data_IF_348629945750
#
_entry.id   IF_348629945750
#
_cell.length_a   1.000
_cell.length_b   1.000
_cell.length_c   1.000
_cell.angle_alpha   90.00
_cell.angle_beta   90.00
_cell.angle_gamma   90.00
#
_symmetry.space_group_name_H-M   'P 1'
#
loop_
_entity.id
_entity.type
_entity.pdbx_description
1 polymer ?
#
# COMPACT_ATOMS: atom_id res chain seq x y z
N UNK A 1 31.05 -27.58 -6.91
CA UNK A 1 30.45 -27.49 -5.60
C UNK A 1 30.46 -26.33 -5.36
N UNK A 2 29.91 -25.05 -6.68
CA UNK A 2 30.56 -23.47 -6.17
C UNK A 2 29.48 -22.43 -6.15
N UNK A 3 28.26 -22.93 -7.26
CA UNK A 3 26.73 -21.93 -7.49
C UNK A 3 25.74 -22.01 -7.12
N UNK A 4 25.27 -23.82 -6.90
CA UNK A 4 24.20 -23.59 -6.01
C UNK A 4 24.32 -23.20 -4.17
N UNK A 5 25.26 -23.29 -3.56
CA UNK A 5 25.75 -22.87 -2.37
C UNK A 5 25.92 -21.32 -1.99
N UNK A 6 26.38 -20.72 -3.31
CA UNK A 6 26.40 -19.12 -3.75
C UNK A 6 24.90 -18.75 -3.76
N UNK A 7 23.74 -19.21 -4.27
CA UNK A 7 22.47 -18.99 -4.45
C UNK A 7 21.79 -19.04 -3.59
N UNK A 8 22.00 -20.20 -2.81
CA UNK A 8 21.24 -20.55 -1.49
C UNK A 8 21.77 -19.24 -0.54
N UNK A 9 23.06 -18.94 -0.34
CA UNK A 9 22.92 -17.91 0.73
C UNK A 9 22.71 -16.63 0.95
N UNK A 10 22.20 -16.20 -0.85
CA UNK A 10 21.63 -15.01 -0.88
C UNK A 10 19.95 -15.16 -0.86
N UNK A 11 19.72 -16.12 -1.08
CA UNK A 11 18.14 -16.10 -0.88
C UNK A 11 18.36 -16.02 0.89
N UNK A 12 18.73 -16.62 1.67
CA UNK A 12 18.70 -16.58 2.99
C UNK A 12 19.27 -15.06 3.67
N UNK A 13 19.87 -14.87 2.61
CA UNK A 13 20.13 -13.45 3.11
C UNK A 13 19.13 -12.20 2.98
N UNK A 14 18.05 -12.35 1.86
CA UNK A 14 17.19 -11.99 1.29
C UNK A 14 15.99 -12.38 2.70
N UNK A 15 15.85 -13.28 2.92
CA UNK A 15 14.57 -13.62 3.70
C UNK A 15 15.29 -13.27 5.16
N UNK A 16 16.15 -13.11 5.56
CA UNK A 16 16.82 -12.31 6.53
C UNK A 16 16.52 -11.23 6.43
N UNK A 17 16.75 -10.55 5.44
CA UNK A 17 16.68 -8.93 5.32
C UNK A 17 15.34 -8.31 5.31
N UNK A 18 14.28 -9.09 4.48
CA UNK A 18 13.05 -9.25 4.35
C UNK A 18 12.47 -9.08 5.81
N UNK A 19 12.60 -10.30 6.62
CA UNK A 19 12.23 -10.37 8.50
C UNK A 19 12.35 -9.20 9.38
N UNK A 20 13.97 -8.71 8.97
CA UNK A 20 14.29 -7.53 9.33
C UNK A 20 13.63 -6.25 9.32
N UNK A 21 13.13 -6.20 7.82
CA UNK A 21 12.41 -4.84 7.76
C UNK A 21 10.88 -5.06 8.30
N UNK A 22 10.13 -6.42 7.86
CA UNK A 22 8.85 -6.58 8.79
C UNK A 22 8.64 -5.89 10.34
N UNK A 23 10.23 -6.70 11.26
CA UNK A 23 9.83 -6.40 12.46
C UNK A 23 10.04 -4.44 12.46
N UNK A 24 10.89 -4.33 11.69
CA UNK A 24 11.31 -2.25 11.89
C UNK A 24 9.62 -2.15 11.80
N UNK A 25 8.99 -2.44 10.43
CA UNK A 25 8.01 -2.01 10.09
C UNK A 25 6.92 -2.07 11.44
N UNK A 26 6.86 -3.13 11.98
CA UNK A 26 6.00 -3.51 12.70
C UNK A 26 6.20 -2.61 14.14
N UNK A 27 7.10 -2.50 14.72
CA UNK A 27 7.56 -1.96 15.50
C UNK A 27 7.42 -0.01 15.44
N UNK A 28 7.05 0.29 14.37
CA UNK A 28 7.14 1.65 13.58
C UNK A 28 5.11 1.88 14.12
N UNK A 29 4.19 0.47 13.36
CA UNK A 29 3.16 0.79 13.32
C UNK A 29 2.49 0.03 14.58
N UNK A 30 3.11 -0.56 15.69
CA UNK A 30 1.84 -1.20 16.42
C UNK A 30 1.75 -0.16 17.26
N UNK A 31 1.77 1.38 17.56
CA UNK A 31 1.29 2.00 18.47
C UNK A 31 0.13 2.86 17.89
N UNK A 32 -0.41 2.35 16.44
CA UNK A 32 -1.31 2.98 15.65
C UNK A 32 -2.14 2.51 15.29
N UNK A 33 -1.66 0.80 14.91
CA UNK A 33 -3.06 -0.42 14.54
C UNK A 33 -2.36 -1.51 14.81
N UNK A 34 -3.67 -2.34 15.00
CA UNK A 34 -3.12 -3.77 14.98
C UNK A 34 -2.34 -4.44 14.60
N UNK A 35 -1.44 -4.91 14.64
CA UNK A 35 -0.57 -5.67 13.51
C UNK A 35 0.55 -6.58 13.81
N UNK A 36 0.37 -7.98 13.26
CA UNK A 36 1.66 -8.86 13.42
C UNK A 36 2.20 -9.21 12.19
N UNK A 37 3.09 -10.74 12.52
CA UNK A 37 3.62 -10.66 11.10
C UNK A 37 3.27 -11.76 10.30
N UNK A 38 1.99 -12.19 11.23
CA UNK A 38 0.99 -12.87 10.22
C UNK A 38 0.15 -11.79 9.17
N UNK A 39 -0.14 -10.22 9.26
CA UNK A 39 -0.37 -9.42 8.79
C UNK A 39 0.35 -9.29 7.31
N UNK A 40 1.23 -10.07 7.37
CA UNK A 40 2.09 -9.98 6.05
C UNK A 40 2.29 -10.74 5.08
N UNK A 41 1.86 -10.59 3.56
CA UNK A 41 1.83 -11.83 2.91
C UNK A 41 3.20 -12.86 2.70
N UNK A 42 3.59 -13.83 2.70
CA UNK A 42 4.58 -14.12 2.30
C UNK A 42 5.18 -13.72 0.86
N UNK A 43 7.09 -13.85 0.94
CA UNK A 43 7.71 -13.35 0.13
C UNK A 43 7.24 -13.41 -1.30
N UNK A 44 6.98 -14.47 -1.98
CA UNK A 44 6.58 -15.08 -3.10
C UNK A 44 5.42 -14.68 -3.49
N UNK A 45 4.28 -14.88 -2.71
CA UNK A 45 3.15 -14.60 -2.68
C UNK A 45 3.04 -13.04 -3.03
N UNK A 46 3.31 -12.06 -1.99
CA UNK A 46 3.58 -10.99 -1.84
C UNK A 46 3.60 -10.20 -3.20
N UNK A 47 5.03 -10.79 -4.21
CA UNK A 47 5.52 -10.42 -5.45
C UNK A 47 4.43 -11.19 -6.75
N UNK A 48 3.61 -12.00 -6.27
CA UNK A 48 2.47 -12.17 -7.34
C UNK A 48 1.45 -10.91 -6.98
N UNK A 49 0.84 -11.20 -6.31
CA UNK A 49 0.10 -9.61 -5.56
C UNK A 49 0.29 -8.49 -6.30
N UNK A 50 1.28 -8.04 -5.88
CA UNK A 50 1.60 -6.77 -6.68
C UNK A 50 1.68 -7.10 -8.24
N UNK A 51 1.75 -8.18 -8.84
CA UNK A 51 2.20 -8.01 -10.15
C UNK A 51 0.47 -7.77 -10.91
N UNK A 52 -0.78 -8.65 -10.20
CA UNK A 52 -2.01 -8.67 -10.31
C UNK A 52 -2.11 -7.50 -9.87
N UNK A 53 -2.18 -6.64 -9.01
CA UNK A 53 -2.46 -5.10 -8.81
C UNK A 53 -2.57 -4.56 -9.82
N UNK A 54 -1.02 -4.18 -10.13
CA UNK A 54 -0.15 -3.24 -10.98
C UNK A 54 -1.21 -3.96 -12.53
N UNK A 55 -2.04 -4.99 -13.16
CA UNK A 55 -2.38 -5.58 -13.84
C UNK A 55 -3.68 -4.69 -13.74
N UNK A 56 -4.84 -4.71 -12.83
CA UNK A 56 -5.77 -4.20 -12.34
C UNK A 56 -5.35 -2.82 -12.46
N UNK A 57 -4.82 -1.97 -12.03
CA UNK A 57 -4.80 -0.75 -12.39
C UNK A 57 -4.51 -0.44 -13.68
N UNK A 58 -3.63 -1.06 -14.43
CA UNK A 58 -3.86 -1.06 -15.70
C UNK A 58 -5.16 -1.01 -16.71
N UNK A 59 -5.82 -2.04 -16.11
CA UNK A 59 -7.32 -2.55 -16.65
C UNK A 59 -7.70 -1.30 -16.18
N UNK A 60 -8.31 -0.77 -14.70
CA UNK A 60 -9.40 0.35 -14.29
C UNK A 60 -9.34 0.95 -15.09
N UNK A 61 -10.45 1.38 -15.65
CA UNK A 61 -10.72 2.59 -16.77
C UNK A 61 -11.28 4.08 -16.15
N UNK A 62 -11.54 3.70 -14.67
CA UNK A 62 -12.18 4.89 -13.53
C UNK A 62 -11.23 5.72 -13.07
N UNK A 63 -9.96 5.77 -13.63
CA UNK A 63 -9.17 6.69 -13.03
C UNK A 63 -9.37 8.43 -13.39
N UNK A 64 -9.17 9.03 -12.10
CA UNK A 64 -9.71 10.43 -12.03
C UNK A 64 -8.32 11.22 -11.81
N UNK A 65 -7.93 12.06 -12.62
CA UNK A 65 -6.48 13.15 -12.29
C UNK A 65 -6.91 13.88 -11.78
N UNK A 66 -5.96 14.34 -10.71
CA UNK A 66 -5.99 15.57 -9.91
C UNK A 66 -5.13 16.20 -9.69
N UNK A 67 -4.78 17.40 -8.98
CA UNK A 67 -3.71 18.17 -8.75
C UNK A 67 -2.89 18.72 -9.74
N UNK A 68 -1.75 19.21 -9.59
CA UNK A 68 -0.96 20.09 -10.95
C UNK A 68 0.29 19.42 -10.71
N UNK A 69 1.11 20.45 -11.23
CA UNK A 69 3.16 19.92 -10.63
C UNK A 69 3.51 19.96 -9.61
N UNK A 70 2.73 20.88 -8.59
CA UNK A 70 2.87 20.68 -7.23
C UNK A 70 2.76 19.68 -6.34
N UNK A 71 3.57 18.72 -6.31
CA UNK A 71 3.51 17.44 -5.68
C UNK A 71 3.15 17.61 -3.85
N UNK A 72 4.05 19.12 -3.57
CA UNK A 72 3.13 19.33 -2.14
C UNK A 72 1.93 19.61 -2.03
N UNK A 73 1.45 20.16 -2.81
CA UNK A 73 -0.20 20.65 -2.95
C UNK A 73 -1.04 19.40 -3.13
N UNK A 74 -0.80 18.41 -3.93
CA UNK A 74 -1.22 17.15 -4.16
C UNK A 74 -1.05 16.31 -3.04
N UNK A 75 -0.31 16.27 -2.42
CA UNK A 75 0.02 15.47 -1.33
C UNK A 75 -1.03 15.89 0.13
N UNK A 76 -1.63 16.96 0.33
CA UNK A 76 -2.89 17.43 0.31
C UNK A 76 -4.08 17.52 0.62
N UNK A 77 -4.04 17.52 -0.98
CA UNK A 77 -5.14 17.54 -1.72
C UNK A 77 -5.70 16.29 -1.76
N UNK A 78 -4.79 14.96 -1.94
CA UNK A 78 -4.91 13.40 -1.58
C UNK A 78 -5.16 12.73 -0.37
N UNK A 79 -4.93 13.71 0.72
CA UNK A 79 -5.45 13.36 2.39
C UNK A 79 -6.82 13.92 2.29
N UNK A 80 -7.11 14.83 1.94
CA UNK A 80 -8.59 15.50 1.34
C UNK A 80 -9.64 14.76 1.22
N UNK A 81 -9.06 14.25 0.00
CA UNK A 81 -9.82 13.48 -1.25
C UNK A 81 -10.01 12.23 -0.53
N UNK A 82 -9.05 11.16 0.51
CA UNK A 82 -9.48 10.45 1.26
C UNK A 82 -10.05 10.45 2.00
N UNK A 83 -9.98 11.28 3.19
CA UNK A 83 -11.18 11.56 4.37
C UNK A 83 -12.25 11.77 3.78
N UNK A 84 -12.80 12.35 2.66
CA UNK A 84 -13.69 12.64 2.24
C UNK A 84 -14.49 11.54 1.15
N UNK A 85 -13.63 10.62 0.60
CA UNK A 85 -14.13 9.45 0.25
C UNK A 85 -14.61 8.56 1.18
N UNK A 86 -14.19 8.24 2.35
CA UNK A 86 -13.97 7.56 3.34
C UNK A 86 -15.52 7.86 4.42
N UNK A 87 -15.47 9.24 4.08
CA UNK A 87 -16.92 9.58 4.41
C UNK A 87 -18.37 9.10 3.81
N UNK A 88 -17.98 8.89 2.51
CA UNK A 88 -19.40 8.86 1.42
C UNK A 88 -19.09 7.28 0.92
N UNK A 89 -18.60 6.45 1.63
CA UNK A 89 -18.17 4.75 0.87
C UNK A 89 -18.61 4.06 1.75
N UNK A 90 -18.70 2.63 1.53
CA UNK A 90 -18.95 1.55 2.68
C UNK A 90 -18.22 0.14 1.96
N UNK A 91 -16.94 0.01 2.32
CA UNK A 91 -15.96 -0.79 2.21
C UNK A 91 -16.75 -2.40 2.15
N UNK A 92 -16.66 -3.33 1.38
CA UNK A 92 -17.31 -4.66 1.14
C UNK A 92 -16.76 -5.61 2.51
N UNK A 93 -15.21 -5.29 2.86
CA UNK A 93 -14.92 -6.27 4.01
C UNK A 93 -14.10 -4.56 5.09
N UNK A 94 -13.92 -5.12 6.70
CA UNK A 94 -13.05 -3.76 7.25
C UNK A 94 -11.77 -3.71 6.92
N UNK A 95 -11.95 -4.93 6.37
CA UNK A 95 -9.96 -5.37 6.39
C UNK A 95 -9.49 -5.24 4.43
N UNK A 96 -8.63 -4.61 4.82
CA UNK A 96 -7.40 -4.31 3.62
C UNK A 96 -5.98 -4.36 3.47
N UNK A 97 -5.21 -4.40 2.58
CA UNK A 97 -3.99 -4.26 2.34
C UNK A 97 -3.60 -3.10 2.00
N UNK A 98 -2.86 -2.65 3.61
CA UNK A 98 -1.96 -1.28 2.93
C UNK A 98 -0.45 -1.28 1.97
N UNK A 99 -0.25 -0.97 1.34
CA UNK A 99 1.42 -0.87 1.03
C UNK A 99 1.99 0.12 1.53
N UNK A 100 3.28 -0.58 1.85
CA UNK A 100 4.24 0.05 2.55
C UNK A 100 5.52 -0.58 1.77
N UNK A 101 6.45 0.97 1.19
CA UNK A 101 8.01 1.24 0.90
C UNK A 101 8.93 1.02 1.71
N UNK A 102 9.36 0.04 2.30
CA UNK A 102 10.47 -0.31 3.14
C UNK A 102 11.63 -1.18 2.91
N UNK A 103 12.69 -0.75 2.45
CA UNK A 103 13.95 -1.70 2.27
C UNK A 103 14.51 -1.78 1.07
N UNK A 104 13.23 -0.61 0.06
CA UNK A 104 13.56 -1.15 -1.58
C UNK A 104 12.75 -1.95 -2.19
N UNK A 105 11.35 -2.49 -1.15
CA UNK A 105 10.42 -3.52 -1.43
C UNK A 105 9.19 -2.98 -0.76
N UNK A 106 8.36 -3.81 -1.50
CA UNK A 106 6.50 -3.20 -1.22
C UNK A 106 6.01 -4.44 -0.20
N UNK A 107 5.44 -4.02 0.55
CA UNK A 107 4.80 -5.17 1.63
C UNK A 107 3.33 -4.78 1.30
N UNK A 108 2.38 -5.29 1.10
CA UNK A 108 0.93 -5.60 1.62
C UNK A 108 0.78 -5.95 2.97
N UNK A 109 0.59 -5.11 3.36
CA UNK A 109 0.13 -5.42 4.73
C UNK A 109 -1.27 -5.25 4.96
N UNK A 110 -1.64 -6.17 6.03
CA UNK A 110 -3.34 -6.46 6.22
C UNK A 110 -3.63 -5.94 7.63
N UNK A 111 -4.70 -4.68 6.94
CA UNK A 111 -5.04 -3.90 8.47
C UNK A 111 -6.58 -3.49 8.53
N UNK A 112 -6.94 -3.06 9.82
CA UNK A 112 -8.59 -2.79 9.40
C UNK A 112 -8.42 -1.22 8.69
N UNK A 113 -9.17 -1.31 7.67
CA UNK A 113 -9.59 -0.16 7.34
C UNK A 113 -10.41 1.03 8.29
N UNK A 114 -10.76 0.76 9.26
CA UNK A 114 -11.65 1.42 10.29
C UNK A 114 -9.81 2.56 10.31
N UNK A 115 -9.07 1.60 11.25
CA UNK A 115 -7.53 2.17 11.64
C UNK A 115 -6.91 3.13 10.77
N UNK A 116 -7.05 2.55 9.19
CA UNK A 116 -6.46 3.44 8.04
C UNK A 116 -6.54 4.67 8.34
N UNK A 117 -8.08 4.90 8.29
CA UNK A 117 -8.42 6.24 8.03
C UNK A 117 -8.32 7.29 9.09
N UNK A 118 -8.55 6.27 10.52
CA UNK A 118 -8.45 7.29 11.77
C UNK A 118 -6.83 7.45 11.77
N UNK A 119 -5.75 7.04 11.22
CA UNK A 119 -4.67 6.98 11.21
C UNK A 119 -4.09 7.72 9.79
N UNK A 120 -4.39 8.43 8.78
CA UNK A 120 -4.59 8.20 7.65
C UNK A 120 -3.18 8.63 7.14
N UNK A 121 -3.02 10.12 8.35
CA UNK A 121 -1.79 10.63 7.74
C UNK A 121 -0.70 10.26 8.39
N UNK A 122 -0.33 10.22 9.38
CA UNK A 122 0.56 8.76 10.33
C UNK A 122 0.97 8.11 9.17
N UNK A 123 -0.19 6.85 8.82
CA UNK A 123 -0.11 5.83 7.91
C UNK A 123 0.81 6.04 6.66
N UNK A 124 -0.10 7.21 5.92
CA UNK A 124 0.72 7.57 4.51
C UNK A 124 2.01 8.14 4.74
N UNK A 125 2.48 8.56 6.12
CA UNK A 125 3.87 9.51 6.30
C UNK A 125 4.68 7.90 6.16
N UNK A 126 4.49 6.74 6.95
CA UNK A 126 4.97 5.81 7.47
C UNK A 126 5.26 4.82 5.93
N UNK A 127 4.06 4.71 5.30
CA UNK A 127 4.08 4.15 3.34
C UNK A 127 4.68 4.70 2.88
N UNK A 128 5.50 6.12 2.99
CA UNK A 128 5.78 6.48 2.30
C UNK A 128 6.09 7.55 0.86
N UNK A 129 3.97 7.45 1.03
CA UNK A 129 3.02 8.22 -0.11
C UNK A 129 3.15 9.93 0.30
N UNK A 130 3.17 10.17 1.55
CA UNK A 130 3.16 11.78 2.28
C UNK A 130 4.61 12.16 1.86
N UNK A 131 5.34 11.12 1.80
CA UNK A 131 7.13 11.88 1.22
C UNK A 131 7.03 11.55 0.00
N UNK A 132 6.66 11.35 -0.90
CA UNK A 132 6.90 11.61 -1.94
C UNK A 132 7.62 10.45 -2.13
N UNK A 133 7.59 9.12 -2.09
CA UNK A 133 8.43 8.04 -2.69
C UNK A 133 7.13 6.85 -2.80
N UNK A 134 6.18 6.61 -2.49
CA UNK A 134 5.30 6.23 -2.84
C UNK A 134 3.75 6.39 -2.99
N UNK A 135 3.41 5.39 -3.87
CA UNK A 135 1.87 5.80 -4.17
C UNK A 135 1.29 4.98 -2.81
N UNK A 136 -0.28 5.66 -2.81
CA UNK A 136 -1.37 5.21 -1.61
C UNK A 136 -1.98 4.09 -2.34
N UNK A 137 -2.23 3.37 -1.98
CA UNK A 137 -2.97 1.91 -2.34
C UNK A 137 -3.18 1.06 -0.94
N UNK A 138 -4.64 1.16 -0.87
CA UNK A 138 -5.55 0.55 -0.11
C UNK A 138 -6.74 -0.40 -1.04
N UNK A 139 -6.70 -1.82 -0.91
CA UNK A 139 -7.15 -2.91 -1.55
C UNK A 139 -7.75 -4.46 -0.90
N UNK A 140 -8.33 -4.90 -1.65
CA UNK A 140 -9.19 -6.79 -0.65
C UNK A 140 -7.99 -7.25 -1.12
N UNK A 141 -7.97 -8.58 -0.15
CA UNK A 141 -7.22 -9.42 -0.47
C UNK A 141 -7.46 -10.06 -1.73
N UNK A 142 -8.56 -10.62 -2.10
CA UNK A 142 -8.63 -10.52 -3.62
C UNK A 142 -8.72 -9.51 -4.93
N UNK A 143 -8.42 -8.23 -4.40
CA UNK A 143 -8.33 -7.56 -5.53
C UNK A 143 -10.10 -7.20 -6.12
N UNK A 144 -11.16 -7.26 -5.10
CA UNK A 144 -12.38 -7.26 -6.05
C UNK A 144 -12.63 -5.63 -5.53
N UNK A 145 -11.88 -5.05 -4.60
CA UNK A 145 -12.35 -4.15 -4.53
C UNK A 145 -10.83 -2.82 -4.43
N UNK A 146 -10.70 -1.32 -4.42
CA UNK A 146 -9.43 -0.76 -4.07
C UNK A 146 -9.80 0.87 -4.21
N UNK A 147 -8.95 1.91 -3.63
CA UNK A 147 -8.17 3.03 -3.19
C UNK A 147 -7.14 3.14 -3.75
N UNK A 148 -6.85 3.58 -4.55
CA UNK A 148 -5.72 4.35 -4.83
C UNK A 148 -5.37 5.54 -5.29
N UNK A 149 -4.35 6.10 -5.28
CA UNK A 149 -3.79 7.53 -5.86
C UNK A 149 -2.60 6.98 -6.26
N UNK A 150 -2.55 7.00 -7.32
CA UNK A 150 -0.88 7.21 -8.23
C UNK A 150 -0.19 8.59 -8.36
N UNK A 151 1.48 8.38 -8.11
CA UNK A 151 2.06 9.36 -8.58
C UNK A 151 2.59 9.68 -9.89
N UNK A 152 2.21 10.45 -10.39
CA UNK A 152 2.56 10.45 -12.02
C UNK A 152 3.70 11.97 -12.38
N UNK A 153 3.90 12.46 -13.37
CA UNK A 153 5.03 13.36 -13.28
C UNK A 153 4.40 15.09 -13.55
N UNK A 154 2.93 14.60 -14.14
CA UNK A 154 2.55 15.75 -13.90
C UNK A 154 1.50 16.45 -13.40
N UNK A 155 0.62 14.99 -12.54
CA UNK A 155 -0.85 15.32 -12.07
C UNK A 155 -0.93 13.78 -10.99
N UNK A 156 -1.82 13.85 -10.05
CA UNK A 156 -1.97 11.95 -9.51
C UNK A 156 -3.10 11.89 -9.94
N UNK A 157 -3.08 10.51 -9.54
CA UNK A 157 -4.53 9.64 -10.46
C UNK A 157 -4.94 8.77 -9.63
N UNK A 158 -6.38 9.40 -9.58
CA UNK A 158 -6.90 8.49 -8.14
C UNK A 158 -8.08 7.35 -9.02
N UNK A 159 -7.75 6.24 -8.09
CA UNK A 159 -8.45 5.50 -8.97
C UNK A 159 -9.50 4.65 -7.67
N UNK A 160 -10.56 4.64 -7.75
CA UNK A 160 -11.40 3.38 -6.85
C UNK A 160 -12.01 2.70 -7.79
N UNK A 161 -12.25 1.09 -7.45
CA UNK A 161 -13.50 0.04 -7.54
C UNK A 161 -13.87 -0.79 -6.51
N UNK A 162 -14.86 -1.64 -7.26
CA UNK A 162 -15.44 -2.40 -5.82
C UNK A 162 -16.11 -2.13 -4.58
N UNK A 163 -16.58 -0.41 -4.67
CA UNK A 163 -17.02 -0.14 -3.84
C UNK A 163 -18.50 1.10 -3.40
N UNK A 164 -18.73 0.33 -2.39
CA UNK A 164 -19.99 1.26 -2.99
C UNK A 164 -20.69 2.53 -1.77
N UNK A 165 -21.09 3.67 -2.75
CA UNK A 165 -21.37 5.12 -2.20
C UNK A 165 -22.60 4.46 -0.66
N UNK A 166 -22.42 5.25 -0.07
CA UNK A 166 -23.73 5.33 0.85
C UNK A 166 -24.78 5.84 0.43
#
# INVERSE_FOLDING_TARGET
>A
MSNMNKSRIEILKMKAKRKASRKELIDELSNIVSISMDSFIDAESNDLFCKELFNTLEQNSNIKNFGNTDYEENRKLSIALLKETAKTIQFPLNQGRLFFSKGGKIEAVKLNIAEVFDNLEELSTISRFLTGYADFVLVGDDLEFGVCIERTEYHYEFSMWGITKI
#
